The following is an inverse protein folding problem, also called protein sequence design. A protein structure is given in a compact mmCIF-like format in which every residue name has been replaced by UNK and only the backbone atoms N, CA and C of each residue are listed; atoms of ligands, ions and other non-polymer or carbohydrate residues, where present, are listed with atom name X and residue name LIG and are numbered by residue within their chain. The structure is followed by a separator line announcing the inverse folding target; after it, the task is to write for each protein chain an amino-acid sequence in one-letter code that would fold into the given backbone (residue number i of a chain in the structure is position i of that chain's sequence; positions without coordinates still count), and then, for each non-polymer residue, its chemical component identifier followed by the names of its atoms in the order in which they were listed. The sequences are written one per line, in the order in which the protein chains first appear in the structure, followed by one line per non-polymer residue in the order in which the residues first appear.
data_IF_625095977220
#
_entry.id   IF_625095977220
#
_cell.length_a   1.000
_cell.length_b   1.000
_cell.length_c   1.000
_cell.angle_alpha   90.00
_cell.angle_beta   90.00
_cell.angle_gamma   90.00
#
_symmetry.space_group_name_H-M   'P 1'
#
loop_
_entity.id
_entity.type
_entity.pdbx_description
1 polymer ?
#
# COMPACT_ATOMS: atom_id res chain seq x y z
N UNK A 1 30.56 48.40 13.93
CA UNK A 1 29.79 47.78 13.38
C UNK A 1 30.48 46.45 12.26
N UNK A 2 29.98 45.57 12.50
CA UNK A 2 30.66 44.60 11.91
C UNK A 2 29.86 43.88 10.88
N UNK A 3 29.63 43.83 9.38
CA UNK A 3 29.06 43.28 8.41
C UNK A 3 28.97 41.52 8.84
N UNK A 4 27.73 41.24 9.45
CA UNK A 4 27.56 39.66 9.51
C UNK A 4 27.39 38.66 8.32
N UNK A 5 28.72 38.43 7.81
CA UNK A 5 28.50 37.37 7.09
C UNK A 5 28.69 36.23 7.38
N UNK A 6 27.89 34.96 6.93
CA UNK A 6 28.52 33.59 7.45
C UNK A 6 29.33 33.29 6.63
N UNK A 7 30.40 32.89 6.50
CA UNK A 7 31.35 32.42 5.65
C UNK A 7 32.21 31.06 6.37
N UNK A 8 30.82 29.67 6.85
CA UNK A 8 31.11 28.91 7.27
C UNK A 8 31.31 28.03 6.28
N UNK A 9 32.86 27.32 6.86
CA UNK A 9 33.19 25.79 5.98
C UNK A 9 33.66 25.01 6.82
N UNK A 10 33.68 23.49 6.68
CA UNK A 10 34.37 22.95 7.22
C UNK A 10 35.50 22.60 7.51
N UNK A 11 36.03 22.58 9.15
CA UNK A 11 37.45 22.35 9.21
C UNK A 11 38.02 24.47 9.59
N UNK A 12 37.50 25.21 9.33
CA UNK A 12 37.81 26.72 9.60
C UNK A 12 37.87 26.97 11.03
N UNK A 13 38.62 27.26 11.99
CA UNK A 13 38.78 27.37 13.46
C UNK A 13 38.60 28.84 13.64
N UNK A 14 38.29 29.76 12.63
CA UNK A 14 37.00 30.91 12.85
C UNK A 14 36.17 31.06 12.53
N UNK A 15 35.03 31.20 13.46
CA UNK A 15 33.43 31.13 13.47
C UNK A 15 33.03 32.34 13.22
N UNK A 16 33.71 33.58 12.91
CA UNK A 16 33.70 34.74 12.66
C UNK A 16 34.69 35.26 11.61
N UNK A 17 33.83 36.25 10.68
CA UNK A 17 34.73 36.92 9.47
C UNK A 17 35.53 37.94 10.33
N UNK A 18 36.65 38.17 11.10
CA UNK A 18 37.18 39.18 11.65
C UNK A 18 37.57 40.72 11.41
N UNK A 19 38.33 41.53 11.75
CA UNK A 19 38.90 42.46 11.67
C UNK A 19 40.32 42.38 11.05
N UNK A 20 40.91 41.38 11.66
CA UNK A 20 42.17 40.89 11.52
C UNK A 20 42.33 39.68 10.28
N UNK A 21 40.71 38.98 10.10
CA UNK A 21 40.66 38.21 8.36
C UNK A 21 40.24 39.15 7.42
N UNK A 22 40.01 40.73 7.45
CA UNK A 22 39.66 41.30 6.48
C UNK A 22 41.08 42.26 6.21
N UNK A 23 42.29 42.35 7.41
CA UNK A 23 43.49 42.18 6.87
C UNK A 23 43.68 41.48 6.18
N UNK A 24 43.73 39.92 6.15
CA UNK A 24 44.81 38.84 5.93
C UNK A 24 44.44 39.02 4.46
N UNK A 25 42.57 39.17 4.09
CA UNK A 25 42.03 38.85 3.18
C UNK A 25 42.24 39.88 2.22
N UNK A 26 42.39 40.61 2.47
CA UNK A 26 43.06 42.36 1.53
C UNK A 26 44.63 41.99 1.25
N UNK A 27 45.69 41.20 1.66
CA UNK A 27 46.92 40.83 1.75
C UNK A 27 46.73 39.01 0.88
N UNK A 28 45.89 38.95 0.54
CA UNK A 28 45.62 37.93 -0.46
C UNK A 28 46.85 37.58 -1.55
N UNK A 29 46.96 38.81 -1.82
CA UNK A 29 48.03 38.30 -3.27
C UNK A 29 49.46 39.45 -3.00
N UNK A 30 49.68 39.29 -1.61
CA UNK A 30 51.15 39.66 -0.95
C UNK A 30 51.96 38.42 -1.32
N UNK A 31 53.00 38.43 -1.56
CA UNK A 31 54.15 37.37 -2.13
C UNK A 31 54.20 36.32 -0.68
N UNK A 32 54.24 36.99 0.65
CA UNK A 32 54.28 36.46 1.93
C UNK A 32 52.84 36.03 2.54
N UNK A 33 51.69 36.16 1.67
CA UNK A 33 49.91 35.80 2.29
C UNK A 33 50.00 34.96 2.69
N UNK A 34 49.46 34.74 3.93
CA UNK A 34 49.51 33.34 4.68
C UNK A 34 47.60 32.86 4.34
N UNK A 35 47.22 33.64 3.43
CA UNK A 35 45.49 33.69 3.19
C UNK A 35 45.68 32.39 2.53
N UNK A 36 44.38 31.47 2.73
CA UNK A 36 43.83 29.74 2.43
C UNK A 36 43.90 30.15 0.52
N UNK A 37 44.91 29.20 0.02
CA UNK A 37 44.61 28.81 -1.47
C UNK A 37 43.36 28.65 -1.51
N UNK A 38 42.22 28.83 -3.32
CA UNK A 38 41.54 28.38 -3.64
C UNK A 38 41.26 26.66 -3.65
N UNK A 39 42.77 25.89 -3.83
CA UNK A 39 43.05 24.43 -3.42
C UNK A 39 42.42 23.74 -2.40
N UNK A 40 42.84 25.06 -1.07
CA UNK A 40 42.60 24.36 0.17
C UNK A 40 41.25 24.87 0.85
N UNK A 41 40.40 25.54 -0.28
CA UNK A 41 38.98 25.72 0.00
C UNK A 41 38.39 24.45 -0.63
N UNK A 42 38.72 23.57 -1.16
CA UNK A 42 37.54 22.31 -1.98
C UNK A 42 37.17 21.72 -1.13
N UNK A 43 36.29 21.88 -0.62
CA UNK A 43 34.90 20.88 0.19
C UNK A 43 35.41 20.17 -0.63
N UNK A 44 35.98 18.70 -0.49
CA UNK A 44 35.62 17.78 -1.22
C UNK A 44 34.68 17.12 -0.63
N UNK A 45 33.64 17.24 -1.64
CA UNK A 45 32.45 16.57 -1.34
C UNK A 45 32.54 15.59 -0.76
N UNK A 46 31.59 14.99 0.35
CA UNK A 46 31.78 13.66 1.12
C UNK A 46 31.19 13.09 -0.06
N UNK A 47 31.54 11.55 -0.31
CA UNK A 47 31.15 10.36 -1.53
C UNK A 47 29.18 10.36 -0.80
N UNK A 48 28.48 10.90 -1.89
CA UNK A 48 27.11 10.98 -1.23
C UNK A 48 27.14 9.35 -0.92
N UNK A 49 26.53 8.89 0.18
CA UNK A 49 25.91 7.88 0.31
C UNK A 49 24.47 7.47 -1.08
N UNK A 50 24.89 6.32 -1.75
CA UNK A 50 23.69 5.87 -2.67
C UNK A 50 22.88 6.47 -2.23
N UNK A 51 22.11 7.71 -3.19
CA UNK A 51 20.78 8.38 -2.56
C UNK A 51 20.11 7.02 -4.10
N UNK A 52 19.38 6.02 -3.09
CA UNK A 52 17.93 5.02 -3.73
C UNK A 52 17.00 6.06 -3.67
N UNK A 53 17.18 7.00 -4.30
CA UNK A 53 15.67 7.31 -4.22
C UNK A 53 16.01 7.67 -5.82
N UNK A 54 15.81 6.62 -6.96
CA UNK A 54 15.63 7.01 -8.16
C UNK A 54 14.09 7.66 -8.29
N UNK A 55 14.02 8.55 -8.64
CA UNK A 55 12.22 9.11 -9.59
C UNK A 55 11.82 7.90 -9.80
N UNK A 56 10.64 7.91 -9.54
CA UNK A 56 10.06 6.88 -10.11
C UNK A 56 9.48 7.33 -11.45
N UNK A 57 9.88 6.07 -12.19
CA UNK A 57 9.91 5.95 -14.02
C UNK A 57 8.76 6.85 -14.60
N UNK A 58 8.35 8.35 -15.24
CA UNK A 58 7.31 8.65 -15.38
C UNK A 58 7.19 8.74 -16.97
N UNK A 59 5.92 8.01 -17.69
CA UNK A 59 5.44 8.39 -18.81
C UNK A 59 4.64 9.39 -18.95
N UNK A 60 4.69 9.94 -20.20
CA UNK A 60 3.01 10.64 -20.82
C UNK A 60 2.20 9.87 -21.30
N UNK A 61 0.41 9.72 -20.77
CA UNK A 61 -0.49 9.19 -22.16
C UNK A 61 -0.10 9.26 -23.18
N UNK A 62 -0.82 8.48 -24.12
CA UNK A 62 -0.10 8.04 -25.40
C UNK A 62 0.98 7.72 -25.82
N UNK A 63 1.95 7.59 -24.67
CA UNK A 63 3.18 6.70 -25.21
C UNK A 63 3.24 5.18 -24.92
N UNK A 64 4.00 4.26 -25.82
CA UNK A 64 3.92 3.02 -25.41
C UNK A 64 4.98 2.58 -24.14
N UNK A 65 4.28 1.85 -23.26
CA UNK A 65 5.08 2.08 -21.92
C UNK A 65 6.46 0.97 -22.21
N UNK A 66 7.35 1.84 -22.07
CA UNK A 66 9.03 1.60 -22.27
C UNK A 66 9.35 0.00 -21.12
N UNK A 67 8.33 -0.05 -20.03
CA UNK A 67 8.62 -1.62 -18.93
C UNK A 67 7.14 -1.89 -18.40
N UNK A 68 6.96 -2.95 -18.84
CA UNK A 68 5.94 -3.58 -17.76
C UNK A 68 5.70 -3.51 -16.57
N UNK A 69 4.65 -3.46 -16.06
CA UNK A 69 5.14 -3.91 -14.66
C UNK A 69 3.10 -2.62 -14.01
N UNK A 70 3.37 -2.84 -12.81
CA UNK A 70 1.94 -1.69 -12.31
C UNK A 70 2.39 -0.21 -12.72
N UNK A 71 1.45 0.96 -12.82
CA UNK A 71 1.45 2.24 -12.65
C UNK A 71 0.80 2.26 -12.53
N UNK A 72 0.34 4.01 -12.09
CA UNK A 72 -0.47 4.61 -11.46
C UNK A 72 -0.77 6.39 -11.86
N UNK A 73 -1.73 7.31 -11.95
CA UNK A 73 -1.50 8.39 -11.90
C UNK A 73 -1.78 9.05 -10.77
N UNK A 74 -0.57 9.54 -10.51
CA UNK A 74 -0.65 9.76 -9.26
C UNK A 74 -1.91 11.01 -8.65
N UNK A 75 -2.35 11.10 -7.25
CA UNK A 75 -3.69 12.21 -7.01
C UNK A 75 -4.69 11.54 -7.72
N UNK A 76 -4.68 10.47 -8.22
CA UNK A 76 -6.34 9.63 -9.54
C UNK A 76 -6.56 8.54 -8.64
N UNK A 77 -7.35 8.22 -7.85
CA UNK A 77 -7.67 7.06 -7.16
C UNK A 77 -8.11 5.74 -8.30
N UNK A 78 -7.85 4.62 -7.85
CA UNK A 78 -8.56 3.82 -8.55
C UNK A 78 -7.81 3.89 -10.54
N UNK A 79 -6.58 4.61 -10.30
CA UNK A 79 -6.37 4.55 -11.19
C UNK A 79 -4.46 2.84 -11.66
N UNK A 80 -4.34 2.83 -10.37
CA UNK A 80 -3.53 2.11 -10.38
C UNK A 80 -3.91 0.53 -11.21
N UNK A 81 -2.69 0.28 -12.27
CA UNK A 81 -3.16 -0.86 -13.07
C UNK A 81 -1.72 -1.74 -13.77
N UNK A 82 -2.11 -2.77 -14.41
CA UNK A 82 -0.72 -3.11 -14.89
C UNK A 82 -0.53 -2.74 -16.76
N UNK A 83 0.93 -3.26 -16.80
CA UNK A 83 0.71 -2.60 -18.66
C UNK A 83 2.28 -3.66 -18.36
N UNK A 84 1.67 -4.40 -20.26
CA UNK A 84 2.79 -4.68 -20.80
C UNK A 84 3.94 -3.53 -21.50
N UNK A 85 4.82 -3.86 -21.68
CA UNK A 85 5.94 -3.38 -22.60
C UNK A 85 5.66 -3.23 -24.04
N UNK A 86 5.66 -2.01 -24.55
CA UNK A 86 4.98 -2.12 -25.60
C UNK A 86 3.30 -1.09 -25.59
N UNK A 87 2.84 -1.66 -24.71
CA UNK A 87 1.24 -1.13 -24.55
C UNK A 87 0.66 0.24 -24.17
N UNK A 88 0.05 0.74 -25.04
CA UNK A 88 -0.14 2.42 -24.59
C UNK A 88 -0.97 2.77 -23.35
N UNK A 89 -0.23 3.55 -22.65
CA UNK A 89 -0.82 3.94 -21.75
C UNK A 89 -1.90 5.01 -21.51
N UNK A 90 -3.35 4.87 -21.74
CA UNK A 90 -4.39 5.66 -21.68
C UNK A 90 -4.45 6.89 -21.17
N UNK A 91 -4.68 7.93 -21.53
CA UNK A 91 -5.75 8.65 -21.48
C UNK A 91 -6.36 9.36 -20.50
N UNK A 92 -6.51 9.09 -19.01
CA UNK A 92 -7.43 9.10 -18.30
C UNK A 92 -7.93 10.45 -18.45
N UNK A 93 -9.51 10.61 -18.38
CA UNK A 93 -10.22 11.75 -18.68
C UNK A 93 -10.02 12.40 -16.78
N UNK A 94 -9.41 13.60 -17.30
CA UNK A 94 -8.97 14.25 -15.66
C UNK A 94 -10.31 15.29 -15.87
N UNK A 95 -10.63 15.28 -14.58
CA UNK A 95 -12.01 15.83 -14.24
C UNK A 95 -11.67 17.22 -14.63
N UNK A 96 -10.64 18.24 -14.67
CA UNK A 96 -10.46 19.20 -15.34
C UNK A 96 -9.18 19.39 -16.51
N UNK A 97 -9.54 19.78 -17.95
CA UNK A 97 -9.00 20.53 -18.79
C UNK A 97 -7.64 19.54 -19.19
N UNK A 98 -7.15 20.39 -20.30
CA UNK A 98 -6.36 19.80 -21.50
C UNK A 98 -4.72 18.95 -20.94
N UNK A 99 -4.73 19.49 -19.53
CA UNK A 99 -3.86 18.74 -18.91
C UNK A 99 -2.88 17.07 -19.44
N UNK A 100 -1.50 17.31 -19.78
CA UNK A 100 -1.50 15.50 -19.85
C UNK A 100 -1.26 14.61 -18.92
N UNK A 101 -1.58 13.70 -18.72
CA UNK A 101 -1.66 12.99 -17.76
C UNK A 101 -0.38 12.08 -17.36
N UNK A 102 -0.09 11.63 -16.89
CA UNK A 102 1.85 11.67 -16.37
C UNK A 102 1.29 9.74 -15.55
N UNK A 103 1.77 9.16 -16.14
CA UNK A 103 1.50 7.74 -15.50
C UNK A 103 3.44 7.62 -14.30
N UNK A 104 3.05 7.43 -13.25
CA UNK A 104 4.24 6.65 -12.30
C UNK A 104 4.21 5.33 -12.29
N UNK A 105 5.84 5.13 -12.97
CA UNK A 105 5.57 3.22 -12.05
C UNK A 105 5.43 3.38 -10.87
N UNK A 106 4.72 2.33 -10.19
CA UNK A 106 4.46 2.28 -8.82
C UNK A 106 5.62 1.59 -8.28
N UNK A 107 6.17 1.96 -7.03
CA UNK A 107 7.21 1.58 -6.55
C UNK A 107 6.96 -0.36 -5.78
N UNK A 108 5.29 -0.37 -5.43
CA UNK A 108 5.04 -1.59 -5.29
C UNK A 108 4.12 -2.03 -7.05
N UNK A 109 5.21 -3.15 -7.11
CA UNK A 109 4.63 -4.05 -7.94
C UNK A 109 4.15 -5.24 -7.99
N UNK A 110 3.19 -5.07 -6.90
CA UNK A 110 3.04 -6.63 -6.31
C UNK A 110 1.66 -5.91 -7.20
N UNK A 111 0.90 -7.36 -7.85
CA UNK A 111 -0.68 -7.39 -7.98
C UNK A 111 -1.95 -7.13 -6.67
N UNK A 112 -2.91 -6.21 -7.07
CA UNK A 112 -3.75 -5.80 -6.05
C UNK A 112 -4.64 -7.27 -5.77
N UNK A 113 -4.60 -7.04 -4.13
CA UNK A 113 -5.32 -8.42 -3.74
C UNK A 113 -6.51 -8.44 -4.34
N UNK A 114 -6.73 -9.97 -4.87
CA UNK A 114 -8.41 -9.98 -5.40
C UNK A 114 -9.60 -9.86 -4.92
N UNK A 115 -10.06 -9.02 -5.33
CA UNK A 115 -11.58 -8.72 -4.52
C UNK A 115 -12.13 -10.15 -3.56
N UNK A 116 -12.47 -9.53 -2.67
CA UNK A 116 -13.09 -10.69 -1.68
C UNK A 116 -14.99 -10.35 -1.30
N UNK A 117 -15.01 -9.85 -3.02
CA UNK A 117 -16.82 -9.35 -2.85
C UNK A 117 -16.77 -9.73 -4.73
N UNK A 118 -18.10 -10.10 -4.75
CA UNK A 118 -18.44 -10.05 -6.00
C UNK A 118 -19.93 -10.73 -6.21
N UNK A 119 -20.51 -10.10 -7.47
CA UNK A 119 -21.84 -9.82 -7.84
C UNK A 119 -22.30 -11.62 -8.61
N UNK A 120 -23.39 -11.96 -8.29
CA UNK A 120 -23.95 -13.17 -9.16
C UNK A 120 -23.32 -13.14 -10.84
N UNK A 121 -23.44 -14.20 -11.43
CA UNK A 121 -22.65 -13.98 -12.74
C UNK A 121 -20.99 -13.39 -12.93
N UNK A 122 -20.77 -12.83 -11.76
CA UNK A 122 -19.65 -12.28 -12.26
C UNK A 122 -18.34 -13.45 -12.22
N UNK A 123 -17.07 -13.47 -12.19
CA UNK A 123 -16.09 -14.87 -12.16
C UNK A 123 -15.78 -14.28 -10.59
N UNK A 124 -15.45 -15.52 -10.41
CA UNK A 124 -15.35 -15.59 -9.02
C UNK A 124 -13.56 -14.65 -8.47
N UNK A 125 -13.32 -13.80 -8.53
CA UNK A 125 -11.92 -13.31 -7.90
C UNK A 125 -10.94 -14.13 -6.96
N UNK A 126 -11.48 -15.22 -6.50
CA UNK A 126 -10.94 -16.16 -5.41
C UNK A 126 -11.83 -17.68 -5.61
N UNK A 127 -11.13 -18.74 -5.53
CA UNK A 127 -11.69 -19.70 -5.56
C UNK A 127 -11.68 -20.14 -3.81
N UNK A 128 -12.78 -21.26 -3.23
CA UNK A 128 -12.97 -21.16 -2.36
C UNK A 128 -14.57 -20.83 -2.07
N UNK A 129 -14.90 -20.67 -0.75
CA UNK A 129 -16.53 -20.29 0.18
C UNK A 129 -16.59 -18.59 -0.13
N UNK A 130 -17.77 -18.75 -0.78
CA UNK A 130 -18.84 -17.72 -0.82
C UNK A 130 -20.15 -17.49 -0.14
N UNK A 131 -20.21 -16.62 1.18
CA UNK A 131 -21.38 -16.72 1.92
C UNK A 131 -22.23 -15.35 0.88
N UNK A 132 -23.51 -15.58 0.94
CA UNK A 132 -24.52 -14.30 0.55
C UNK A 132 -24.29 -13.17 1.42
N UNK A 133 -24.30 -11.76 1.00
CA UNK A 133 -24.08 -11.03 1.82
C UNK A 133 -25.44 -10.66 2.75
N UNK A 134 -26.47 -10.85 2.45
CA UNK A 134 -27.85 -10.97 3.03
C UNK A 134 -27.84 -11.49 4.15
N UNK A 135 -27.86 -12.97 3.92
CA UNK A 135 -27.82 -13.82 4.22
C UNK A 135 -26.34 -14.85 4.28
N UNK A 136 -25.91 -14.83 5.79
CA UNK A 136 -24.36 -15.75 5.69
C UNK A 136 -24.66 -17.50 5.85
N UNK A 137 -25.81 -17.79 6.12
CA UNK A 137 -26.29 -19.13 5.88
C UNK A 137 -26.24 -19.73 4.64
N UNK A 138 -26.37 -19.08 3.72
CA UNK A 138 -26.16 -18.71 2.49
C UNK A 138 -25.01 -19.46 1.48
N UNK A 139 -24.51 -20.37 1.08
CA UNK A 139 -23.11 -20.10 0.54
C UNK A 139 -23.02 -20.99 -0.47
N UNK A 140 -21.49 -20.64 -1.67
CA UNK A 140 -21.69 -22.25 -2.03
C UNK A 140 -19.82 -22.14 -2.34
N UNK A 141 -19.01 -23.09 -2.69
CA UNK A 141 -17.86 -23.11 -2.77
C UNK A 141 -17.24 -23.19 -4.63
N UNK A 142 -16.59 -22.43 -4.99
CA UNK A 142 -16.66 -22.12 -6.54
C UNK A 142 -15.06 -22.19 -6.41
N UNK A 143 -14.37 -22.53 -7.84
CA UNK A 143 -12.92 -22.30 -8.55
C UNK A 143 -12.94 -20.92 -8.93
N UNK A 144 -11.31 -20.44 -8.93
CA UNK A 144 -11.34 -19.41 -9.21
C UNK A 144 -11.87 -19.21 -11.26
N UNK A 145 -11.69 -18.12 -11.14
CA UNK A 145 -12.97 -17.31 -12.49
C UNK A 145 -14.17 -18.26 -12.25
N UNK A 146 -14.94 -19.15 -11.68
CA UNK A 146 -16.11 -19.64 -12.10
C UNK A 146 -17.20 -18.58 -11.76
N UNK A 147 -18.26 -18.47 -12.07
CA UNK A 147 -19.52 -17.70 -12.50
C UNK A 147 -19.78 -17.96 -10.89
N UNK A 148 -20.03 -17.05 -9.84
CA UNK A 148 -20.81 -17.32 -8.98
C UNK A 148 -22.50 -17.04 -9.31
N UNK A 149 -22.91 -18.47 -7.87
CA UNK A 149 -24.24 -18.71 -8.51
C UNK A 149 -25.73 -17.51 -8.51
N UNK A 150 -26.43 -17.25 -8.80
CA UNK A 150 -28.04 -17.12 -8.28
C UNK A 150 -28.14 -17.44 -7.48
N UNK A 151 -28.75 -17.09 -6.57
CA UNK A 151 -29.35 -17.39 -5.85
C UNK A 151 -30.87 -17.08 -5.82
N UNK A 152 -31.70 -18.17 -5.77
CA UNK A 152 -33.61 -17.91 -6.02
C UNK A 152 -33.32 -17.37 -7.52
N UNK A 153 -32.72 -16.96 -8.40
CA UNK A 153 -32.98 -16.84 -9.31
C UNK A 153 -32.49 -15.09 -9.54
N UNK A 154 -32.56 -14.72 -8.52
CA UNK A 154 -31.96 -12.81 -8.08
C UNK A 154 -30.52 -12.92 -8.28
N UNK A 155 -30.00 -12.12 -8.82
CA UNK A 155 -28.37 -11.80 -8.75
C UNK A 155 -28.42 -11.23 -7.02
N UNK A 156 -27.49 -11.62 -6.41
CA UNK A 156 -27.32 -11.48 -5.06
C UNK A 156 -25.45 -10.87 -4.96
N UNK A 157 -25.38 -10.23 -4.17
CA UNK A 157 -23.97 -9.81 -3.51
C UNK A 157 -23.04 -11.31 -2.64
N UNK A 158 -21.92 -11.32 -3.40
CA UNK A 158 -21.40 -12.93 -2.45
C UNK A 158 -19.71 -12.29 -1.77
N UNK A 159 -19.89 -12.47 -0.50
CA UNK A 159 -18.20 -12.19 0.03
C UNK A 159 -17.31 -13.84 0.49
N UNK A 160 -16.51 -13.64 -0.07
CA UNK A 160 -15.54 -14.49 -0.01
C UNK A 160 -14.87 -14.77 1.31
N UNK A 161 -14.67 -15.67 2.01
CA UNK A 161 -14.21 -15.79 3.61
C UNK A 161 -13.46 -17.18 3.43
N UNK A 162 -12.46 -16.70 4.00
CA UNK A 162 -11.13 -17.38 4.34
C UNK A 162 -11.52 -18.91 4.83
N UNK A 163 -10.81 -20.12 4.46
CA UNK A 163 -10.91 -21.26 4.84
C UNK A 163 -10.92 -21.61 6.47
N UNK A 164 -11.51 -22.84 6.90
CA UNK A 164 -11.73 -22.78 8.42
C UNK A 164 -12.62 -23.43 8.79
N UNK A 165 -12.55 -23.95 9.86
CA UNK A 165 -13.57 -24.71 10.72
C UNK A 165 -14.75 -24.01 10.69
N UNK A 166 -15.96 -24.20 10.27
CA UNK A 166 -17.28 -23.92 10.34
C UNK A 166 -18.61 -24.01 10.86
N UNK A 167 -19.58 -23.95 11.57
CA UNK A 167 -21.05 -24.29 12.28
C UNK A 167 -21.83 -23.25 12.57
N UNK A 168 -23.07 -23.58 11.71
CA UNK A 168 -24.05 -22.53 12.04
C UNK A 168 -24.99 -22.86 13.29
N UNK A 169 -25.85 -21.73 13.52
CA UNK A 169 -26.73 -21.82 14.46
C UNK A 169 -27.71 -22.76 14.80
N UNK A 170 -27.21 -23.37 15.49
CA UNK A 170 -28.42 -24.71 15.44
C UNK A 170 -27.93 -25.90 15.23
N UNK A 171 -26.58 -26.19 14.67
CA UNK A 171 -25.75 -27.27 14.07
C UNK A 171 -24.99 -27.74 15.62
N UNK A 172 -24.78 -28.72 16.14
CA UNK A 172 -23.86 -29.11 16.99
C UNK A 172 -22.71 -28.86 16.48
N UNK A 173 -21.89 -28.25 17.69
CA UNK A 173 -20.34 -28.09 17.86
C UNK A 173 -19.62 -29.25 17.09
N UNK A 174 -18.98 -28.85 16.30
CA UNK A 174 -18.02 -30.31 15.31
C UNK A 174 -16.73 -30.36 16.50
N UNK A 175 -16.16 -29.03 17.05
CA UNK A 175 -15.04 -29.62 17.39
C UNK A 175 -14.94 -28.45 18.92
N UNK A 176 -14.71 -29.17 20.44
CA UNK A 176 -14.19 -28.08 21.13
C UNK A 176 -13.56 -26.72 21.34
N UNK A 177 -13.90 -25.11 21.72
CA UNK A 177 -12.65 -24.58 21.30
C UNK A 177 -13.47 -23.59 21.54
N UNK A 178 -12.74 -22.24 21.17
CA UNK A 178 -12.83 -20.85 20.91
C UNK A 178 -13.64 -20.57 19.68
N UNK A 179 -15.16 -20.12 19.08
CA UNK A 179 -15.43 -19.46 18.10
C UNK A 179 -15.88 -18.56 18.38
N UNK A 180 -16.14 -17.61 16.96
CA UNK A 180 -16.56 -16.21 16.41
C UNK A 180 -17.83 -16.32 15.47
N UNK A 181 -18.28 -15.46 15.50
CA UNK A 181 -19.01 -14.92 14.84
C UNK A 181 -18.39 -13.36 13.90
N UNK A 182 -17.66 -13.55 12.99
CA UNK A 182 -16.65 -12.98 12.02
C UNK A 182 -17.89 -11.31 12.21
N UNK A 183 -18.91 -11.42 11.66
CA UNK A 183 -19.38 -10.27 11.57
C UNK A 183 -20.10 -9.30 12.67
N UNK A 184 -20.00 -10.00 13.16
CA UNK A 184 -20.81 -9.32 15.10
C UNK A 184 -20.07 -9.64 15.87
N UNK A 185 -19.29 -8.15 16.17
CA UNK A 185 -18.19 -7.74 17.36
C UNK A 185 -18.54 -8.89 18.71
N UNK A 186 -17.52 -9.02 19.54
CA UNK A 186 -17.85 -9.35 20.76
C UNK A 186 -18.44 -10.62 21.17
N UNK A 187 -18.41 -11.71 19.98
CA UNK A 187 -19.36 -12.77 19.80
C UNK A 187 -18.24 -14.35 20.35
N UNK A 188 -17.10 -13.85 20.55
CA UNK A 188 -16.13 -15.22 21.03
C UNK A 188 -16.67 -15.92 22.21
N UNK A 189 -17.07 -17.00 21.83
CA UNK A 189 -17.55 -17.92 22.88
C UNK A 189 -16.86 -19.05 22.53
N UNK A 190 -16.65 -19.51 23.75
CA UNK A 190 -15.91 -21.19 24.07
C UNK A 190 -16.90 -21.98 23.99
N UNK A 191 -17.27 -23.29 23.09
CA UNK A 191 -18.73 -24.39 22.92
C UNK A 191 -17.18 -25.84 23.09
N UNK A 192 -18.23 -26.51 23.96
CA UNK A 192 -18.10 -27.66 23.97
C UNK A 192 -18.23 -28.93 22.82
N UNK A 193 -17.76 -30.11 22.83
CA UNK A 193 -18.05 -30.55 21.82
C UNK A 193 -19.55 -31.01 21.53
N UNK A 194 -20.38 -31.32 20.56
CA UNK A 194 -21.84 -31.25 20.48
C UNK A 194 -22.80 -30.39 21.09
N UNK A 195 -22.19 -29.37 21.48
CA UNK A 195 -22.88 -28.30 22.11
C UNK A 195 -23.32 -27.74 21.13
N UNK A 196 -24.84 -26.98 21.04
CA UNK A 196 -25.85 -26.50 19.94
C UNK A 196 -25.50 -25.06 19.90
N UNK A 197 -24.63 -24.92 18.68
CA UNK A 197 -24.05 -23.10 17.64
C UNK A 197 -25.58 -22.21 18.38
N UNK A 198 -25.28 -21.42 19.48
CA UNK A 198 -26.40 -20.04 19.96
C UNK A 198 -26.57 -19.31 18.27
N UNK A 199 -28.01 -18.51 18.59
CA UNK A 199 -28.03 -17.38 18.05
C UNK A 199 -27.62 -16.53 18.25
N UNK A 200 -27.40 -15.02 17.47
CA UNK A 200 -26.72 -13.82 18.14
C UNK A 200 -27.96 -12.95 17.92
N UNK A 201 -28.03 -12.50 19.20
CA UNK A 201 -29.82 -11.34 19.03
C UNK A 201 -31.08 -12.03 18.37
N UNK A 202 -31.29 -13.45 18.21
CA UNK A 202 -31.88 -14.01 17.53
C UNK A 202 -32.05 -14.53 16.37
N UNK A 203 -30.92 -13.92 15.88
CA UNK A 203 -30.24 -14.18 14.34
C UNK A 203 -29.62 -15.48 14.43
N UNK A 204 -29.78 -16.78 13.25
CA UNK A 204 -28.85 -17.80 12.71
C UNK A 204 -27.12 -16.91 12.31
N UNK A 205 -26.40 -17.53 12.92
CA UNK A 205 -25.33 -16.76 11.96
C UNK A 205 -24.66 -18.02 11.97
N UNK A 206 -23.24 -17.96 10.97
CA UNK A 206 -21.88 -18.91 10.96
C UNK A 206 -20.98 -18.62 11.83
N UNK A 207 -20.54 -19.74 13.14
CA UNK A 207 -19.26 -19.44 13.48
C UNK A 207 -18.36 -20.23 13.01
N UNK A 208 -17.02 -19.38 13.42
CA UNK A 208 -16.05 -19.46 12.67
C UNK A 208 -14.92 -19.74 14.25
N UNK A 209 -14.29 -21.60 14.30
CA UNK A 209 -13.12 -22.16 14.63
C UNK A 209 -11.96 -21.14 15.07
N UNK A 210 -11.72 -20.52 16.03
CA UNK A 210 -10.45 -19.92 16.35
C UNK A 210 -9.69 -20.68 16.66
N UNK A 211 -9.62 -21.91 17.40
CA UNK A 211 -8.73 -23.15 17.48
C UNK A 211 -8.98 -23.43 19.55
N UNK A 212 -8.23 -24.00 19.65
CA UNK A 212 -8.58 -24.80 21.36
C UNK A 212 -8.00 -23.60 22.23
N UNK A 213 -8.70 -23.35 23.61
CA UNK A 213 -8.24 -22.70 24.37
C UNK A 213 -7.88 -23.83 25.71
N UNK A 214 -6.65 -23.49 25.88
CA UNK A 214 -6.28 -24.47 27.19
C UNK A 214 -7.33 -23.72 28.45
N UNK A 215 -7.86 -24.26 29.28
CA UNK A 215 -8.87 -24.55 30.78
C UNK A 215 -7.36 -23.48 31.68
#
# INVERSE_FOLDING_TARGET
MGLLGFGQWDGDPNERFTDADSRRWMARFDVDSDWPTAASRLITPKPAAPAQTAQPLSMVAGMACNQGGWWLVPGMAGSRREFKQGEMLPALSAESGDSPVFWQRDPDQTPPEPARQANSNEPAPRAGRWEMELDRCVDCTVQLNERLPLHEGQNVRWLWTVSGMRARSGEPCPYPGLWVCDYKPGTEQKFHYEALMPQVNGEKVVWRWLGMVQA
#
